data_IF_161873191360
#
_entry.id   IF_161873191360
#
_cell.length_a   1.000
_cell.length_b   1.000
_cell.length_c   1.000
_cell.angle_alpha   90.00
_cell.angle_beta   90.00
_cell.angle_gamma   90.00
#
_symmetry.space_group_name_H-M   'P 1'
#
loop_
_entity.id
_entity.type
_entity.pdbx_description
1 polymer ?
#
# COMPACT_ATOMS: atom_id res chain seq x y z
N UNK A 1 -8.26 22.92 -5.15
CA UNK A 1 -7.75 22.16 -6.29
C UNK A 1 -8.86 20.72 -6.58
N UNK A 2 -9.21 21.52 -7.87
CA UNK A 2 -10.43 20.47 -8.82
C UNK A 2 -9.83 20.00 -10.05
N UNK A 3 -9.37 18.93 -9.72
CA UNK A 3 -9.13 17.82 -10.76
C UNK A 3 -10.46 17.40 -11.96
N UNK A 4 -9.92 18.62 -12.99
CA UNK A 4 -10.79 17.93 -14.17
C UNK A 4 -10.18 16.46 -14.76
N UNK A 5 -10.94 15.48 -14.48
CA UNK A 5 -10.36 14.30 -15.22
C UNK A 5 -10.99 14.40 -16.60
N UNK A 6 -10.00 14.87 -17.73
CA UNK A 6 -10.83 14.51 -18.94
C UNK A 6 -9.99 13.14 -19.28
N UNK A 7 -10.49 12.49 -19.48
CA UNK A 7 -10.13 11.13 -20.06
C UNK A 7 -10.53 10.81 -21.60
N UNK A 8 -9.21 11.38 -22.08
CA UNK A 8 -9.73 11.10 -23.83
C UNK A 8 -9.35 9.39 -24.15
N UNK A 9 -10.39 9.01 -24.31
CA UNK A 9 -10.65 7.68 -24.99
C UNK A 9 -10.27 7.80 -26.48
N UNK A 10 -9.55 7.30 -26.86
CA UNK A 10 -8.94 6.78 -28.13
C UNK A 10 -9.96 5.49 -28.50
N UNK A 11 -11.16 6.54 -29.30
CA UNK A 11 -11.77 5.39 -29.89
C UNK A 11 -11.31 5.14 -31.32
N UNK A 12 -11.00 3.84 -31.84
CA UNK A 12 -10.32 4.10 -33.10
C UNK A 12 -11.69 3.34 -34.19
N UNK A 13 -11.48 3.68 -35.17
CA UNK A 13 -12.78 3.68 -36.33
C UNK A 13 -12.65 2.17 -36.72
N UNK A 14 -13.63 1.79 -36.19
CA UNK A 14 -14.23 0.72 -36.64
C UNK A 14 -15.06 0.98 -38.11
N UNK A 15 -14.13 0.40 -39.34
CA UNK A 15 -14.40 0.59 -40.88
C UNK A 15 -15.90 -0.07 -41.03
N UNK A 16 -15.99 0.11 -42.60
CA UNK A 16 -17.79 -0.30 -42.69
C UNK A 16 -17.65 -1.50 -43.03
N UNK A 17 -18.97 -1.92 -42.28
CA UNK A 17 -18.91 -3.39 -42.43
C UNK A 17 -20.04 -3.88 -43.77
N UNK A 18 -19.84 -4.52 -44.83
CA UNK A 18 -20.80 -4.44 -45.80
C UNK A 18 -22.12 -5.45 -46.02
N UNK A 19 -23.11 -5.05 -45.42
CA UNK A 19 -24.22 -6.13 -45.52
C UNK A 19 -24.43 -6.45 -47.09
N UNK A 20 -24.75 -7.72 -47.04
CA UNK A 20 -25.23 -8.73 -48.25
C UNK A 20 -26.62 -8.35 -47.62
N UNK A 21 -27.33 -8.53 -48.77
CA UNK A 21 -29.20 -8.52 -48.28
C UNK A 21 -29.84 -10.17 -47.83
N UNK A 22 -30.98 -10.15 -47.06
CA UNK A 22 -31.42 -10.90 -46.68
C UNK A 22 -32.43 -11.19 -47.87
N UNK A 23 -33.49 -11.87 -48.16
CA UNK A 23 -34.52 -12.95 -48.36
C UNK A 23 -35.83 -13.69 -47.62
N UNK A 24 -36.26 -13.11 -48.16
CA UNK A 24 -37.76 -14.07 -46.68
C UNK A 24 -37.65 -15.49 -46.69
N UNK A 25 -38.17 -15.46 -45.40
CA UNK A 25 -39.00 -16.83 -45.08
C UNK A 25 -39.15 -17.92 -45.40
N UNK A 26 -40.20 -18.81 -44.83
CA UNK A 26 -39.91 -20.15 -43.67
C UNK A 26 -41.01 -21.58 -44.66
N UNK A 27 -41.35 -22.26 -43.96
CA UNK A 27 -40.98 -23.21 -42.69
C UNK A 27 -40.92 -24.67 -42.88
N UNK A 28 -40.64 -25.67 -42.17
CA UNK A 28 -40.57 -26.76 -41.80
C UNK A 28 -40.04 -27.65 -40.55
N UNK A 29 -40.96 -28.68 -40.23
CA UNK A 29 -40.38 -29.53 -39.15
C UNK A 29 -39.19 -30.32 -39.49
N UNK A 30 -38.45 -31.56 -39.05
CA UNK A 30 -38.48 -32.53 -38.80
C UNK A 30 -37.31 -33.08 -38.10
N UNK A 31 -37.67 -34.12 -37.24
CA UNK A 31 -36.33 -35.04 -36.14
C UNK A 31 -35.54 -35.29 -37.15
N UNK A 32 -33.83 -35.37 -36.62
CA UNK A 32 -33.29 -36.94 -36.54
C UNK A 32 -32.05 -36.75 -35.76
N UNK A 33 -31.81 -38.26 -35.04
CA UNK A 33 -31.13 -39.19 -34.28
C UNK A 33 -29.43 -39.20 -34.88
N UNK A 34 -28.45 -38.98 -34.00
CA UNK A 34 -27.43 -40.01 -33.75
C UNK A 34 -26.48 -39.37 -34.79
N UNK A 35 -25.20 -38.86 -34.19
CA UNK A 35 -24.02 -39.42 -34.26
C UNK A 35 -22.81 -38.57 -33.45
N UNK A 36 -21.75 -40.04 -32.61
CA UNK A 36 -21.21 -39.73 -31.51
C UNK A 36 -19.67 -38.93 -32.84
N UNK A 37 -18.78 -38.19 -31.98
CA UNK A 37 -17.33 -37.31 -32.61
C UNK A 37 -16.65 -37.94 -31.32
N UNK A 38 -15.50 -38.47 -31.84
CA UNK A 38 -14.66 -38.76 -31.02
C UNK A 38 -13.65 -37.84 -30.38
N UNK A 39 -13.42 -37.81 -28.91
CA UNK A 39 -12.44 -36.54 -28.47
C UNK A 39 -11.44 -37.09 -28.55
N UNK A 40 -10.36 -35.98 -29.12
CA UNK A 40 -8.57 -36.33 -28.93
C UNK A 40 -8.37 -35.42 -27.93
N UNK A 41 -7.03 -35.85 -27.38
CA UNK A 41 -6.71 -35.51 -26.27
C UNK A 41 -5.92 -33.83 -26.83
N UNK A 42 -6.44 -32.72 -26.14
CA UNK A 42 -5.89 -31.26 -25.81
C UNK A 42 -4.95 -31.44 -24.40
N UNK A 43 -3.46 -30.79 -24.97
CA UNK A 43 -2.59 -30.74 -24.18
C UNK A 43 -3.20 -30.21 -22.89
N UNK A 44 -2.55 -30.58 -21.80
CA UNK A 44 -2.69 -29.30 -20.46
C UNK A 44 -1.31 -29.06 -20.32
N UNK A 45 -1.32 -27.51 -20.25
CA UNK A 45 -0.81 -26.85 -20.09
C UNK A 45 -0.54 -26.72 -18.19
N UNK A 46 -0.04 -27.28 -17.38
CA UNK A 46 0.83 -27.29 -16.47
C UNK A 46 1.63 -26.12 -16.01
N UNK A 47 0.88 -25.22 -14.92
CA UNK A 47 1.40 -24.32 -14.55
C UNK A 47 2.18 -24.55 -13.65
N UNK A 48 3.68 -24.78 -13.67
CA UNK A 48 4.42 -24.92 -12.51
C UNK A 48 4.63 -24.00 -11.82
N UNK A 49 4.24 -24.44 -10.38
CA UNK A 49 4.89 -23.36 -9.14
C UNK A 49 6.10 -23.59 -9.22
N UNK A 50 6.92 -22.14 -9.53
CA UNK A 50 8.56 -21.67 -9.03
C UNK A 50 8.36 -21.88 -7.55
N UNK A 51 8.77 -22.95 -6.84
CA UNK A 51 9.28 -22.99 -5.38
C UNK A 51 10.59 -22.55 -5.13
N UNK A 52 11.03 -21.37 -4.84
CA UNK A 52 12.26 -20.83 -4.68
C UNK A 52 13.00 -22.13 -3.55
N UNK A 53 13.98 -22.75 -3.92
CA UNK A 53 14.48 -23.63 -3.13
C UNK A 53 15.74 -23.10 -2.54
N UNK A 54 16.12 -22.22 -1.91
CA UNK A 54 17.56 -21.57 -1.36
C UNK A 54 18.19 -22.66 -0.66
N UNK A 55 19.67 -22.85 -1.28
CA UNK A 55 20.52 -24.07 -1.28
C UNK A 55 21.30 -23.77 -0.12
N UNK A 56 20.90 -25.14 1.22
CA UNK A 56 21.65 -24.94 2.59
C UNK A 56 23.23 -25.44 2.31
N UNK A 57 24.23 -24.92 2.19
CA UNK A 57 25.26 -25.10 2.36
C UNK A 57 25.61 -25.51 3.80
N UNK A 58 26.17 -26.42 4.21
CA UNK A 58 26.51 -27.00 5.98
C UNK A 58 27.36 -27.65 5.90
N UNK A 59 28.58 -27.65 5.91
CA UNK A 59 30.18 -27.74 6.30
C UNK A 59 30.98 -26.86 6.90
N UNK A 60 31.16 -26.59 8.24
CA UNK A 60 32.15 -26.39 8.73
C UNK A 60 33.01 -27.61 9.33
N UNK A 61 34.01 -27.18 9.12
CA UNK A 61 35.27 -27.66 10.29
C UNK A 61 36.56 -27.77 9.75
N UNK A 62 37.12 -26.75 10.82
CA UNK A 62 38.81 -26.72 11.06
C UNK A 62 39.84 -26.50 10.40
N UNK A 63 40.47 -25.69 11.23
CA UNK A 63 42.37 -25.58 11.49
C UNK A 63 43.07 -24.95 10.16
N UNK A 64 43.78 -23.92 10.20
CA UNK A 64 44.91 -23.73 10.73
C UNK A 64 45.71 -22.45 10.51
N UNK A 65 46.59 -21.93 11.29
CA UNK A 65 46.95 -20.70 11.10
C UNK A 65 48.29 -20.56 10.03
N UNK A 66 48.25 -19.65 9.39
CA UNK A 66 49.50 -18.81 8.76
C UNK A 66 49.50 -17.36 8.83
N UNK A 67 50.78 -17.08 9.44
CA UNK A 67 51.36 -15.49 9.35
C UNK A 67 52.13 -15.54 7.85
N UNK A 68 51.73 -13.97 7.35
CA UNK A 68 52.85 -13.09 6.35
C UNK A 68 52.81 -13.02 5.33
N UNK A 69 53.00 -11.86 5.19
CA UNK A 69 53.55 -10.84 3.96
C UNK A 69 52.58 -10.70 2.92
N UNK A 70 52.10 -9.03 3.07
CA UNK A 70 52.19 -8.32 1.55
C UNK A 70 52.13 -6.88 2.26
N UNK A 71 53.56 -6.45 1.75
CA UNK A 71 53.98 -5.09 0.90
C UNK A 71 52.88 -3.40 1.08
N UNK A 72 54.26 -2.90 1.46
CA UNK A 72 53.76 -1.44 1.44
C UNK A 72 53.13 -0.30 0.02
N UNK A 73 51.98 0.65 0.54
CA UNK A 73 51.68 1.92 -0.97
C UNK A 73 52.62 2.76 -0.77
N UNK A 74 52.55 3.63 -2.25
CA UNK A 74 53.85 4.10 -2.26
C UNK A 74 53.42 5.67 -1.61
N UNK A 75 54.72 6.40 -1.37
CA UNK A 75 54.79 7.90 -1.37
C UNK A 75 54.32 8.67 -1.87
N UNK A 76 53.82 9.87 -1.34
CA UNK A 76 53.63 11.13 -2.14
C UNK A 76 54.15 11.99 -1.58
N UNK A 77 54.96 12.98 -2.02
CA UNK A 77 55.46 14.13 -1.60
C UNK A 77 54.69 15.30 -0.79
N UNK A 78 55.71 15.86 0.08
CA UNK A 78 54.72 17.23 0.57
C UNK A 78 56.27 18.22 0.46
N UNK A 79 56.24 19.29 0.06
CA UNK A 79 56.79 20.52 -0.33
C UNK A 79 57.01 21.16 0.88
N UNK A 80 57.91 21.65 0.99
CA UNK A 80 58.73 22.76 1.84
C UNK A 80 58.31 23.99 1.80
N UNK A 81 58.25 25.00 3.09
CA UNK A 81 58.21 26.47 3.11
C UNK A 81 58.32 26.78 4.49
N UNK A 82 59.52 27.40 4.94
CA UNK A 82 59.99 27.98 5.57
C UNK A 82 60.28 29.48 5.75
N UNK A 83 59.70 30.16 6.65
CA UNK A 83 60.37 31.49 7.31
C UNK A 83 59.35 32.25 8.54
N UNK A 84 59.83 32.21 9.63
CA UNK A 84 60.44 33.47 10.42
C UNK A 84 59.45 34.26 10.75
N UNK A 85 58.89 34.70 12.22
CA UNK A 85 58.60 35.62 12.62
C UNK A 85 58.83 35.66 14.72
N UNK A 86 60.01 36.05 14.53
CA UNK A 86 60.27 36.39 15.97
C UNK A 86 59.51 37.89 16.50
N UNK A 87 58.65 37.86 17.65
CA UNK A 87 58.87 39.42 18.74
C UNK A 87 59.49 39.11 20.04
N UNK A 88 60.18 39.48 20.57
CA UNK A 88 60.21 39.24 21.92
C UNK A 88 59.78 40.55 22.73
N UNK A 89 58.99 40.74 23.53
CA UNK A 89 58.39 41.36 24.85
C UNK A 89 59.15 41.68 26.33
N UNK A 90 60.11 41.60 27.25
CA UNK A 90 60.41 42.25 28.06
C UNK A 90 59.59 42.87 29.14
N UNK A 91 58.86 42.49 29.92
CA UNK A 91 58.25 43.12 30.99
C UNK A 91 58.94 42.06 33.08
N UNK A 92 59.11 43.19 33.78
CA UNK A 92 59.80 43.05 35.32
C UNK A 92 58.70 42.72 35.57
N UNK A 93 59.13 41.87 36.88
CA UNK A 93 58.41 40.85 37.71
C UNK A 93 57.42 41.96 38.74
N UNK A 94 56.24 41.85 39.31
CA UNK A 94 56.57 41.88 40.86
C UNK A 94 55.73 40.71 41.52
N UNK A 95 56.55 40.28 42.41
CA UNK A 95 56.10 39.15 43.60
C UNK A 95 54.65 38.73 43.79
N UNK A 96 54.38 37.17 43.73
CA UNK A 96 52.97 36.91 44.21
C UNK A 96 53.15 35.52 44.19
N UNK A 97 53.09 34.72 45.27
CA UNK A 97 53.31 33.26 45.19
C UNK A 97 52.28 32.38 44.06
N UNK A 98 52.36 32.34 43.09
CA UNK A 98 51.64 31.30 42.26
C UNK A 98 51.27 29.98 42.64
N UNK A 99 50.87 29.16 42.75
CA UNK A 99 50.27 27.77 42.84
C UNK A 99 50.76 27.23 41.00
N UNK A 100 51.26 27.22 40.57
CA UNK A 100 51.72 26.43 39.52
C UNK A 100 51.37 25.00 38.81
N UNK A 101 49.70 25.42 38.87
CA UNK A 101 49.18 24.08 38.94
C UNK A 101 49.85 23.15 37.35
N UNK A 102 50.98 22.29 37.37
CA UNK A 102 51.21 21.71 35.98
C UNK A 102 50.10 20.92 35.49
N UNK A 103 49.36 21.40 34.79
CA UNK A 103 48.78 20.66 33.23
C UNK A 103 49.31 20.07 32.84
N UNK A 104 49.66 18.81 32.66
CA UNK A 104 50.07 18.43 31.38
C UNK A 104 49.63 18.23 30.29
N UNK A 105 50.40 18.64 29.29
CA UNK A 105 49.67 18.99 27.87
C UNK A 105 48.90 17.89 27.11
N UNK A 106 49.09 16.98 27.60
CA UNK A 106 48.15 15.28 27.25
C UNK A 106 46.39 15.95 27.98
N UNK A 107 46.57 16.52 29.20
CA UNK A 107 45.14 16.72 30.08
C UNK A 107 44.31 17.94 29.27
N UNK A 108 45.18 19.29 28.52
CA UNK A 108 44.43 20.26 27.91
C UNK A 108 43.71 19.65 26.81
N UNK A 109 45.17 18.49 26.02
CA UNK A 109 44.12 17.73 24.57
C UNK A 109 43.10 17.31 24.83
N UNK A 110 43.05 16.46 25.98
CA UNK A 110 42.10 15.25 26.11
C UNK A 110 40.70 16.51 26.38
N UNK A 111 40.74 17.69 27.14
CA UNK A 111 39.45 18.24 27.67
C UNK A 111 38.87 18.92 26.25
N UNK A 112 39.99 19.52 25.59
CA UNK A 112 39.66 20.07 23.85
C UNK A 112 38.77 18.74 22.72
N UNK A 113 39.28 17.96 23.18
CA UNK A 113 38.59 16.42 22.20
C UNK A 113 37.11 16.75 22.66
N UNK A 114 37.04 16.26 24.43
CA UNK A 114 35.75 16.00 25.08
C UNK A 114 34.95 17.17 24.79
N UNK A 115 35.06 18.42 24.66
CA UNK A 115 34.88 19.36 24.34
C UNK A 115 33.94 19.77 23.11
N UNK A 116 34.96 19.32 22.24
CA UNK A 116 34.59 19.55 20.48
C UNK A 116 33.88 18.18 20.53
N UNK A 117 34.36 17.27 20.86
CA UNK A 117 32.79 15.90 21.09
C UNK A 117 31.64 16.17 21.64
N UNK A 118 31.29 17.24 22.40
CA UNK A 118 30.40 17.41 22.52
C UNK A 118 29.48 18.44 21.94
N UNK A 119 30.02 19.51 21.63
CA UNK A 119 29.95 20.72 20.82
C UNK A 119 29.22 19.76 19.53
N UNK A 120 30.04 19.22 18.81
CA UNK A 120 29.30 18.15 17.91
C UNK A 120 28.17 17.29 17.75
N UNK A 121 28.23 16.70 19.47
CA UNK A 121 27.09 15.81 19.25
C UNK A 121 25.64 16.94 20.18
N UNK A 122 25.97 18.32 20.25
CA UNK A 122 24.66 19.74 20.80
C UNK A 122 24.46 20.06 19.18
N UNK A 123 25.57 20.23 18.38
CA UNK A 123 24.98 20.78 16.91
C UNK A 123 24.21 19.88 16.00
N UNK A 124 24.50 18.16 16.19
CA UNK A 124 23.96 17.24 15.66
C UNK A 124 22.67 17.07 16.14
N UNK A 125 22.50 17.84 17.14
CA UNK A 125 20.91 17.32 18.14
C UNK A 125 19.61 18.54 18.02
N UNK A 126 20.54 19.84 17.25
CA UNK A 126 20.05 20.72 16.43
C UNK A 126 19.35 20.54 15.26
N UNK A 127 19.86 19.98 14.07
CA UNK A 127 19.92 19.79 12.64
C UNK A 127 18.98 18.79 12.05
N UNK A 128 18.56 17.77 12.82
CA UNK A 128 17.56 16.68 12.46
C UNK A 128 16.10 17.05 13.14
N UNK A 129 15.53 17.49 13.77
CA UNK A 129 14.09 18.34 14.28
C UNK A 129 13.86 18.42 12.96
N UNK A 130 13.52 18.05 11.75
CA UNK A 130 12.17 18.30 10.34
C UNK A 130 11.48 17.88 11.36
N UNK A 131 10.98 18.59 13.03
CA UNK A 131 9.73 18.25 13.49
C UNK A 131 8.51 18.23 12.65
N UNK A 132 8.14 16.74 12.25
CA UNK A 132 6.97 16.50 12.13
C UNK A 132 5.89 17.00 13.48
N UNK A 133 5.51 18.46 12.86
CA UNK A 133 4.63 19.13 13.99
C UNK A 133 3.16 17.80 14.22
N UNK A 134 3.53 17.04 15.72
CA UNK A 134 1.99 16.47 15.68
C UNK A 134 1.14 17.76 15.38
N UNK A 135 0.47 17.60 13.92
CA UNK A 135 -0.58 18.42 14.32
C UNK A 135 -1.80 17.87 14.89
N UNK A 136 -1.78 18.98 16.25
CA UNK A 136 -2.89 18.72 17.18
C UNK A 136 -4.34 18.53 16.37
N UNK A 137 -4.80 17.86 16.50
CA UNK A 137 -6.16 17.83 15.55
C UNK A 137 -6.91 18.62 15.91
N UNK A 138 -7.44 19.60 15.64
CA UNK A 138 -8.05 20.85 15.69
C UNK A 138 -9.49 20.15 16.80
N UNK A 139 -9.14 20.83 17.79
CA UNK A 139 -10.62 20.38 19.09
C UNK A 139 -12.12 20.40 18.51
N UNK A 140 -12.26 20.74 17.30
CA UNK A 140 -13.57 21.48 17.64
C UNK A 140 -14.82 20.98 16.25
N UNK A 141 -14.51 19.92 16.27
CA UNK A 141 -15.05 18.90 15.65
C UNK A 141 -16.04 18.26 16.02
N UNK A 142 -17.63 18.54 15.68
CA UNK A 142 -18.85 18.22 16.43
C UNK A 142 -19.45 16.88 16.57
N UNK A 143 -18.00 16.06 16.35
CA UNK A 143 -18.74 14.81 15.88
C UNK A 143 -18.04 13.77 17.34
N UNK A 144 -17.33 14.32 18.36
CA UNK A 144 -17.05 14.43 19.90
C UNK A 144 -17.94 13.57 20.72
N UNK A 145 -19.36 12.34 19.74
CA UNK A 145 -20.11 11.80 20.85
C UNK A 145 -20.45 10.52 20.03
N UNK A 146 -19.25 10.12 19.16
CA UNK A 146 -19.37 8.31 19.33
C UNK A 146 -18.84 8.00 19.91
N UNK A 147 -19.05 7.46 21.12
CA UNK A 147 -18.00 6.51 22.17
C UNK A 147 -16.87 5.63 20.95
N UNK A 148 -15.77 5.93 20.66
CA UNK A 148 -14.90 4.80 20.24
C UNK A 148 -15.53 3.57 19.89
N UNK A 149 -15.27 2.63 18.53
CA UNK A 149 -16.66 1.45 18.56
C UNK A 149 -15.85 0.51 18.57
N UNK A 150 -14.49 0.86 19.59
CA UNK A 150 -13.68 -0.61 20.25
C UNK A 150 -14.03 -0.18 21.92
N UNK A 151 -13.60 -1.19 22.81
CA UNK A 151 -13.30 -1.37 24.14
C UNK A 151 -11.79 -0.78 24.79
N UNK A 152 -12.06 -0.15 25.43
CA UNK A 152 -11.17 0.02 26.65
C UNK A 152 -9.32 0.36 26.09
N UNK A 153 -8.93 0.01 27.20
CA UNK A 153 -7.18 -0.11 26.79
C UNK A 153 -7.41 -1.48 25.63
N UNK A 154 -5.99 -1.70 25.16
CA UNK A 154 -5.02 -3.06 24.22
C UNK A 154 -4.61 -4.13 25.50
N UNK A 155 -5.02 -4.54 25.96
CA UNK A 155 -4.83 -5.89 26.63
C UNK A 155 -5.36 -7.39 26.49
N UNK A 156 -4.42 -8.08 25.81
CA UNK A 156 -5.25 -9.56 25.27
C UNK A 156 -6.32 -9.34 23.56
N UNK A 157 -6.89 -10.61 23.96
CA UNK A 157 -7.43 -10.85 22.62
C UNK A 157 -8.19 -9.57 21.68
N UNK A 158 -7.91 -9.42 20.60
CA UNK A 158 -8.99 -8.75 19.90
C UNK A 158 -10.28 -8.80 19.61
N UNK A 159 -10.90 -10.20 20.17
CA UNK A 159 -12.18 -10.16 20.68
C UNK A 159 -13.01 -9.07 21.86
N UNK A 160 -11.41 -9.14 23.05
CA UNK A 160 -12.15 -8.89 24.09
C UNK A 160 -12.37 -6.96 23.61
N UNK A 161 -11.36 -6.20 22.68
CA UNK A 161 -11.82 -4.89 22.42
C UNK A 161 -12.93 -5.14 21.49
N UNK A 162 -13.61 -5.72 20.72
CA UNK A 162 -15.13 -5.48 20.33
C UNK A 162 -16.41 -5.57 21.36
N UNK A 163 -17.02 -4.64 21.06
CA UNK A 163 -18.09 -3.96 21.78
C UNK A 163 -19.26 -5.20 21.56
N UNK A 164 -20.09 -5.53 22.29
CA UNK A 164 -20.82 -6.88 21.74
C UNK A 164 -22.25 -6.12 21.04
N UNK A 165 -22.42 -5.06 21.29
CA UNK A 165 -23.52 -4.35 20.33
C UNK A 165 -23.15 -4.27 18.97
N UNK A 166 -22.15 -3.78 18.91
CA UNK A 166 -21.59 -3.82 17.26
C UNK A 166 -21.02 -4.99 16.32
N UNK A 167 -21.41 -4.69 15.16
CA UNK A 167 -20.99 -5.62 14.55
C UNK A 167 -19.82 -4.80 13.31
N UNK A 168 -18.41 -5.48 13.33
CA UNK A 168 -17.64 -5.35 12.52
C UNK A 168 -17.30 -6.06 10.85
N UNK A 169 -16.19 -5.85 10.01
CA UNK A 169 -16.02 -6.40 8.79
C UNK A 169 -14.80 -5.90 8.53
N UNK A 170 -13.69 -6.70 8.12
CA UNK A 170 -12.03 -6.91 8.25
C UNK A 170 -11.83 -7.77 6.45
N UNK A 171 -11.19 -7.56 6.21
CA UNK A 171 -10.37 -8.32 4.63
C UNK A 171 -8.96 -7.98 5.13
N UNK A 172 -8.44 -9.03 4.54
CA UNK A 172 -6.94 -8.98 3.92
C UNK A 172 -6.56 -8.74 2.37
N UNK A 173 -5.51 -7.83 2.86
CA UNK A 173 -4.82 -6.59 1.52
C UNK A 173 -3.44 -7.46 1.10
N UNK A 174 -3.43 -7.84 -0.17
CA UNK A 174 -1.72 -7.94 -0.61
C UNK A 174 -1.66 -7.21 -1.94
N UNK A 175 -0.33 -7.82 -2.38
CA UNK A 175 -0.02 -7.42 -3.80
C UNK A 175 0.39 -5.73 -3.26
N UNK A 176 0.58 -4.80 -4.50
CA UNK A 176 1.13 -3.88 -4.71
C UNK A 176 0.16 -2.54 -4.43
N UNK A 177 0.41 -1.54 -3.94
CA UNK A 177 -0.37 -0.05 -3.11
C UNK A 177 -1.80 -0.20 -3.95
N UNK A 178 -1.70 -0.21 -4.95
CA UNK A 178 -3.46 -0.15 -5.74
C UNK A 178 -4.08 -0.84 -5.49
N UNK A 179 -3.37 -2.29 -5.52
CA UNK A 179 -4.57 -3.73 -5.11
C UNK A 179 -5.45 -3.33 -3.88
N UNK A 180 -4.25 -3.06 -2.64
CA UNK A 180 -4.20 -2.72 -1.38
C UNK A 180 -5.93 -1.26 -1.44
N UNK A 181 -5.48 -0.71 -2.27
CA UNK A 181 -6.39 0.71 -2.02
C UNK A 181 -7.99 0.14 -2.69
N UNK A 182 -7.64 -0.39 -3.70
CA UNK A 182 -8.97 -1.24 -4.02
C UNK A 182 -9.75 -1.77 -3.30
N UNK A 183 -8.93 -2.71 -2.83
CA UNK A 183 -9.70 -3.96 -1.86
C UNK A 183 -10.03 -3.07 -0.65
N UNK A 184 -9.34 -1.95 0.06
CA UNK A 184 -9.83 -0.95 0.84
C UNK A 184 -10.82 0.02 0.91
N UNK A 185 -11.51 0.76 -0.53
CA UNK A 185 -12.20 0.50 -0.79
C UNK A 185 -13.54 -0.14 -0.91
N UNK A 186 -13.33 -1.35 -1.05
CA UNK A 186 -14.05 -2.02 -1.58
C UNK A 186 -14.68 -3.06 0.61
N UNK A 187 -13.66 -2.91 1.03
CA UNK A 187 -13.95 -2.89 2.32
C UNK A 187 -14.87 -1.99 3.13
N UNK A 188 -14.38 -0.62 3.10
CA UNK A 188 -15.27 0.23 2.98
C UNK A 188 -16.91 0.37 2.85
N UNK A 189 -16.81 0.48 1.48
CA UNK A 189 -18.32 0.16 0.97
C UNK A 189 -18.88 -1.06 1.66
N UNK A 190 -18.02 -2.09 1.34
CA UNK A 190 -19.20 -3.48 1.93
C UNK A 190 -19.47 -2.97 3.59
N UNK A 191 -18.90 -1.87 4.53
CA UNK A 191 -18.66 -1.99 5.99
C UNK A 191 -20.52 -0.72 6.11
N UNK A 192 -19.78 0.10 4.63
CA UNK A 192 -21.42 1.16 4.49
C UNK A 192 -22.26 0.47 4.50
N UNK A 193 -22.67 -0.77 3.74
CA UNK A 193 -23.56 -1.51 2.69
C UNK A 193 -24.27 -2.39 3.92
N UNK A 194 -23.20 -2.91 4.41
CA UNK A 194 -24.03 -3.58 5.77
C UNK A 194 -24.23 -3.22 7.17
N UNK A 195 -23.90 -2.22 7.09
CA UNK A 195 -24.09 -1.15 8.55
C UNK A 195 -23.03 -1.46 9.38
N UNK A 196 -21.79 -1.93 9.37
CA UNK A 196 -20.70 -2.48 10.06
C UNK A 196 -19.72 -1.44 9.94
N UNK A 197 -18.91 -1.65 11.74
CA UNK A 197 -17.84 -0.76 11.46
C UNK A 197 -16.70 -1.45 10.92
N UNK A 198 -15.95 -1.14 10.25
CA UNK A 198 -14.75 -1.31 9.20
C UNK A 198 -13.53 -1.39 10.18
N UNK A 199 -13.01 -2.71 10.19
CA UNK A 199 -11.63 -2.84 10.99
C UNK A 199 -10.62 -2.34 9.79
N UNK A 200 -9.82 -1.89 9.48
CA UNK A 200 -8.68 -1.54 8.95
C UNK A 200 -7.49 -1.89 8.66
N UNK A 201 -6.92 -2.77 7.75
CA UNK A 201 -5.80 -3.26 7.94
C UNK A 201 -4.87 -2.47 7.54
N UNK A 202 -3.13 -2.55 7.77
CA UNK A 202 -2.35 -1.61 7.31
C UNK A 202 -1.87 -2.14 6.00
N UNK A 203 -1.12 -1.08 5.29
CA UNK A 203 -0.49 -1.41 4.42
C UNK A 203 0.76 -1.97 4.11
N UNK A 204 0.87 -3.38 3.59
CA UNK A 204 2.22 -4.06 3.20
C UNK A 204 2.55 -3.76 2.37
N UNK A 205 3.79 -4.09 2.91
CA UNK A 205 4.81 -4.48 1.49
C UNK A 205 5.32 -4.90 0.73
N UNK A 206 4.19 -4.94 -0.46
CA UNK A 206 4.06 -6.51 -1.14
C UNK A 206 5.62 -6.22 -2.38
N UNK A 207 5.68 -5.08 -2.51
CA UNK A 207 6.79 -4.82 -3.64
C UNK A 207 8.13 -4.22 -3.23
N UNK A 208 8.13 -4.19 -2.13
CA UNK A 208 9.08 -3.81 -1.04
C UNK A 208 9.78 -4.76 -0.06
N UNK A 209 10.91 -4.22 0.63
CA UNK A 209 11.72 -5.18 1.43
C UNK A 209 11.47 -4.93 2.59
N UNK A 210 10.54 -6.60 3.09
CA UNK A 210 10.06 -6.20 4.30
C UNK A 210 10.34 -5.28 5.59
N UNK A 211 11.67 -5.15 5.76
CA UNK A 211 12.42 -3.77 6.46
C UNK A 211 11.69 -2.43 6.25
N UNK A 212 11.18 -2.24 5.24
CA UNK A 212 10.14 -1.49 5.02
C UNK A 212 9.33 -0.92 6.30
N UNK A 213 8.79 -1.80 6.69
CA UNK A 213 7.71 -2.26 8.04
C UNK A 213 6.40 -2.19 7.16
N UNK A 214 5.48 -1.64 8.11
CA UNK A 214 3.79 -1.25 7.19
C UNK A 214 3.32 -0.04 7.49
N UNK A 215 2.38 0.19 7.09
CA UNK A 215 2.10 1.84 7.28
C UNK A 215 0.44 1.46 7.74
N UNK A 216 -0.21 2.02 9.04
CA UNK A 216 -1.32 2.20 9.51
C UNK A 216 -2.55 2.55 7.80
N UNK A 217 -3.56 2.59 8.06
CA UNK A 217 -4.59 2.95 6.93
C UNK A 217 -4.35 4.69 7.16
N UNK A 218 -4.69 5.17 8.70
CA UNK A 218 -4.71 6.34 9.39
C UNK A 218 -3.54 7.02 9.10
N UNK A 219 -2.38 6.11 8.90
CA UNK A 219 -0.74 7.66 8.33
C UNK A 219 -0.63 7.67 6.79
N UNK A 220 -1.68 6.92 6.34
CA UNK A 220 -1.93 7.58 4.69
C UNK A 220 -2.98 8.34 4.38
N UNK A 221 -4.08 7.81 5.22
CA UNK A 221 -5.44 8.89 4.33
C UNK A 221 -6.37 9.41 6.27
N UNK A 222 -6.56 10.21 5.27
CA UNK A 222 -7.64 11.40 6.72
C UNK A 222 -8.51 10.38 7.32
N UNK A 223 -8.61 9.68 8.08
CA UNK A 223 -9.43 8.69 8.91
C UNK A 223 -10.75 9.91 9.26
N UNK A 224 -10.42 10.71 10.24
CA UNK A 224 -10.97 11.63 11.18
C UNK A 224 -12.34 12.21 9.62
N UNK A 225 -11.58 12.55 8.87
CA UNK A 225 -12.02 12.88 7.69
C UNK A 225 -13.09 12.41 6.44
N UNK A 226 -12.40 10.99 6.57
CA UNK A 226 -13.54 10.63 5.88
C UNK A 226 -14.93 9.82 6.27
N UNK A 227 -14.30 9.21 7.97
CA UNK A 227 -15.76 9.00 9.14
C UNK A 227 -16.65 10.34 8.69
N UNK A 228 -16.30 11.15 8.75
CA UNK A 228 -17.45 12.32 9.21
C UNK A 228 -17.96 12.40 8.21
N UNK A 229 -17.66 12.18 6.49
CA UNK A 229 -18.20 12.58 5.39
C UNK A 229 -18.96 10.85 4.62
N UNK A 230 -18.21 10.23 4.73
CA UNK A 230 -19.32 9.24 4.85
C UNK A 230 -20.18 8.32 5.53
N UNK A 231 -19.99 9.04 7.08
CA UNK A 231 -20.89 8.51 8.58
C UNK A 231 -20.83 7.10 8.65
N UNK A 232 -19.46 6.39 8.20
CA UNK A 232 -18.63 5.49 8.51
C UNK A 232 -18.34 5.45 10.00
N UNK A 233 -18.51 3.88 10.81
CA UNK A 233 -17.69 3.88 11.82
C UNK A 233 -16.24 2.85 10.94
N UNK A 234 -14.78 3.48 11.11
CA UNK A 234 -13.76 2.90 11.07
C UNK A 234 -12.79 2.74 12.03
N UNK A 235 -12.07 1.84 12.15
CA UNK A 235 -11.12 1.75 13.17
C UNK A 235 -9.87 0.87 12.57
N UNK A 236 -9.19 0.68 13.24
CA UNK A 236 -7.57 -0.39 12.60
C UNK A 236 -7.08 -1.33 13.27
N UNK A 237 -6.45 -2.26 12.82
CA UNK A 237 -5.74 -3.42 13.31
C UNK A 237 -5.17 -2.86 14.95
N UNK A 238 -4.22 -1.54 14.39
CA UNK A 238 -3.92 -1.22 16.06
C UNK A 238 -4.80 -0.61 16.87
N UNK A 239 -6.18 -0.44 16.78
CA UNK A 239 -6.85 0.06 17.72
C UNK A 239 -8.25 -1.20 18.36
N UNK A 240 -7.72 -2.71 17.54
CA UNK A 240 -7.97 -3.76 18.57
C UNK A 240 -7.14 -4.90 18.72
N UNK A 241 -5.61 -4.46 18.04
CA UNK A 241 -4.81 -5.47 19.16
C UNK A 241 -3.47 -4.68 19.21
N UNK A 242 -2.84 -4.72 19.92
CA UNK A 242 -1.25 -4.49 20.61
C UNK A 242 -0.31 -5.03 19.33
N UNK A 243 -0.09 -3.63 18.67
CA UNK A 243 1.21 -4.01 18.15
C UNK A 243 2.29 -3.35 18.18
N UNK A 244 3.73 -4.32 18.36
CA UNK A 244 5.01 -3.70 17.97
C UNK A 244 5.15 -2.50 17.21
N UNK A 245 5.37 -1.28 17.92
CA UNK A 245 5.81 -0.03 16.82
C UNK A 245 6.74 -0.07 15.81
N UNK A 246 8.13 -0.99 16.56
CA UNK A 246 8.95 -1.46 15.38
C UNK A 246 8.88 -1.89 14.47
N UNK A 247 7.87 -3.21 14.38
CA UNK A 247 7.39 -4.29 13.38
C UNK A 247 6.54 -4.29 12.69
N UNK A 248 5.52 -3.42 13.43
CA UNK A 248 4.15 -3.92 13.04
C UNK A 248 3.74 -4.55 13.52
N UNK A 249 3.86 -5.63 14.30
CA UNK A 249 3.73 -7.53 14.20
C UNK A 249 3.48 -7.44 15.51
N UNK A 250 2.01 -7.93 15.65
CA UNK A 250 1.53 -7.88 17.53
C UNK A 250 2.17 -8.26 18.30
N UNK A 251 2.06 -7.32 19.76
CA UNK A 251 2.91 -7.42 20.60
C UNK A 251 2.84 -9.09 21.55
N UNK A 252 1.63 -9.67 21.22
CA UNK A 252 1.12 -10.90 22.03
C UNK A 252 1.61 -11.98 21.03
N UNK A 253 2.78 -13.06 21.81
CA UNK A 253 2.99 -14.13 21.28
C UNK A 253 2.13 -15.26 21.02
N UNK A 254 1.12 -15.25 21.61
CA UNK A 254 -0.20 -16.68 21.34
C UNK A 254 -0.62 -15.61 19.93
N UNK A 255 -0.72 -16.57 19.23
CA UNK A 255 -2.15 -16.81 18.14
C UNK A 255 -3.43 -17.04 18.79
N UNK A 256 -4.32 -16.10 17.98
CA UNK A 256 -5.79 -16.15 18.30
C UNK A 256 -6.46 -17.07 16.79
N UNK A 257 -7.62 -17.60 17.03
CA UNK A 257 -7.86 -18.40 16.18
C UNK A 257 -9.23 -17.34 15.65
N UNK A 258 -9.03 -17.29 14.26
CA UNK A 258 -10.49 -16.66 13.44
C UNK A 258 -10.33 -17.39 12.31
N UNK A 259 -11.84 -17.53 12.15
CA UNK A 259 -12.71 -17.84 10.61
C UNK A 259 -12.85 -16.88 9.87
N UNK A 260 -12.86 -17.05 8.55
CA UNK A 260 -13.01 -15.87 7.33
C UNK A 260 -13.92 -16.62 6.22
N UNK A 261 -14.83 -15.94 5.68
CA UNK A 261 -14.78 -16.09 4.25
C UNK A 261 -14.07 -16.05 3.06
N UNK A 262 -14.13 -17.03 2.57
CA UNK A 262 -12.82 -17.14 1.17
C UNK A 262 -14.10 -16.62 -0.04
N UNK A 263 -14.00 -14.93 -0.32
CA UNK A 263 -14.37 -14.35 -1.45
C UNK A 263 -13.61 -14.35 -2.35
N UNK A 264 -11.80 -15.13 -2.89
CA UNK A 264 -11.93 -15.77 -3.68
C UNK A 264 -12.03 -16.79 -4.07
N UNK A 265 -12.15 -17.53 -3.32
CA UNK A 265 -12.85 -18.81 -3.88
C UNK A 265 -14.33 -18.72 -4.34
N UNK A 266 -15.24 -17.95 -3.97
CA UNK A 266 -16.42 -17.64 -4.58
C UNK A 266 -16.45 -17.11 -6.42
N UNK A 267 -15.39 -16.43 -6.17
CA UNK A 267 -14.77 -15.75 -7.62
C UNK A 267 -14.35 -17.12 -8.39
N UNK A 268 -14.24 -18.46 -7.90
CA UNK A 268 -13.93 -19.71 -8.64
C UNK A 268 -12.61 -19.80 -8.77
N UNK A 269 -11.77 -19.90 -7.82
CA UNK A 269 -10.59 -20.13 -7.40
C UNK A 269 -10.69 -21.25 -6.68
N UNK A 270 -9.24 -21.93 -6.48
CA UNK A 270 -9.54 -23.67 -6.03
C UNK A 270 -8.96 -23.22 -4.50
N UNK A 271 -8.15 -22.04 -3.94
CA UNK A 271 -7.96 -22.03 -2.66
C UNK A 271 -8.01 -20.64 -2.33
N UNK A 272 -8.14 -19.68 -0.88
CA UNK A 272 -8.39 -18.47 -0.65
C UNK A 272 -7.40 -17.67 -1.23
N UNK A 273 -7.47 -16.49 -1.02
CA UNK A 273 -6.05 -15.72 -1.22
C UNK A 273 -5.08 -15.05 0.02
N UNK A 274 -4.15 -15.98 -0.52
CA UNK A 274 -2.82 -15.70 0.85
C UNK A 274 -2.41 -14.79 1.17
N UNK A 275 -2.77 -13.81 2.04
CA UNK A 275 -2.52 -12.37 2.88
C UNK A 275 -1.40 -12.89 3.73
N UNK A 276 -0.19 -12.02 4.20
CA UNK A 276 0.61 -12.25 5.13
C UNK A 276 0.42 -11.98 6.32
N UNK A 277 -0.82 -10.21 6.25
CA UNK A 277 -1.13 -10.14 7.27
C UNK A 277 -1.73 -10.47 8.08
N UNK A 278 -2.41 -11.89 8.51
CA UNK A 278 -2.78 -12.58 9.20
C UNK A 278 -1.69 -12.85 10.72
N UNK A 279 -0.92 -13.24 10.03
CA UNK A 279 0.78 -13.78 10.66
C UNK A 279 1.30 -12.63 11.61
N UNK A 280 1.16 -11.66 10.95
CA UNK A 280 1.98 -10.25 11.41
C UNK A 280 0.48 -10.10 12.65
N UNK A 281 -0.51 -10.20 12.66
CA UNK A 281 -1.60 -10.33 14.02
C UNK A 281 -1.56 -11.42 14.48
N UNK A 282 -0.44 -12.42 14.19
CA UNK A 282 -0.72 -13.70 15.03
C UNK A 282 -1.92 -14.11 15.05
N UNK A 283 -3.51 -14.27 13.72
CA UNK A 283 -4.64 -14.63 13.52
C UNK A 283 -3.93 -15.84 12.82
N UNK A 284 -4.43 -17.12 13.22
CA UNK A 284 -4.48 -18.57 12.71
C UNK A 284 -5.71 -18.64 12.14
N UNK A 285 -6.08 -18.33 11.05
CA UNK A 285 -7.22 -18.25 10.63
C UNK A 285 -7.72 -19.45 9.54
N UNK A 286 -8.93 -19.76 9.49
CA UNK A 286 -9.69 -21.14 8.77
C UNK A 286 -10.16 -20.29 7.41
N UNK A 287 -10.67 -20.82 6.54
CA UNK A 287 -10.68 -20.03 5.76
C UNK A 287 -12.25 -21.00 5.44
N UNK A 288 -13.86 -20.58 5.12
CA UNK A 288 -14.85 -21.38 4.66
C UNK A 288 -14.63 -20.76 3.26
N UNK A 289 -14.83 -21.60 2.45
CA UNK A 289 -14.84 -21.93 1.02
C UNK A 289 -16.66 -21.39 0.53
N UNK A 290 -16.88 -20.39 -0.77
CA UNK A 290 -18.01 -20.58 -0.99
C UNK A 290 -17.89 -20.89 -2.44
N UNK A 291 -19.61 -21.40 -2.43
CA UNK A 291 -20.10 -21.52 -4.08
C UNK A 291 -19.83 -20.71 -4.84
N UNK A 292 -19.16 -20.99 -6.09
CA UNK A 292 -18.93 -20.07 -7.16
C UNK A 292 -20.45 -19.65 -7.94
N UNK A 293 -20.98 -20.95 -7.65
CA UNK A 293 -22.55 -21.01 -8.65
C UNK A 293 -23.33 -19.93 -8.26
N UNK A 294 -22.82 -19.41 -6.66
CA UNK A 294 -24.00 -18.28 -5.86
C UNK A 294 -23.19 -17.14 -5.88
N UNK A 295 -22.47 -17.08 -5.34
CA UNK A 295 -21.21 -15.64 -5.21
C UNK A 295 -20.90 -14.99 -7.01
N UNK A 296 -20.66 -16.05 -7.28
CA UNK A 296 -19.80 -15.33 -8.59
C UNK A 296 -20.58 -14.12 -9.58
N UNK A 297 -20.01 -13.61 -10.27
CA UNK A 297 -21.11 -12.56 -10.73
C UNK A 297 -21.06 -12.46 -12.26
N UNK A 298 -20.09 -13.46 -12.73
CA UNK A 298 -20.32 -13.23 -14.53
C UNK A 298 -20.01 -14.57 -14.89
N UNK A 299 -19.62 -15.10 -14.10
CA UNK A 299 -19.59 -16.98 -14.15
C UNK A 299 -18.11 -16.95 -15.32
N UNK A 300 -17.50 -16.07 -15.75
CA UNK A 300 -16.34 -16.15 -16.95
C UNK A 300 -15.49 -15.49 -16.28
N UNK A 301 -15.45 -13.91 -15.30
CA UNK A 301 -13.99 -14.29 -14.65
C UNK A 301 -14.10 -14.07 -13.22
N UNK A 302 -13.06 -14.12 -12.53
CA UNK A 302 -12.87 -14.19 -10.90
C UNK A 302 -13.44 -13.04 -10.27
N UNK A 303 -14.33 -12.53 -10.54
CA UNK A 303 -15.32 -11.62 -9.86
C UNK A 303 -16.04 -12.18 -9.21
N UNK A 304 -15.82 -11.45 -7.90
CA UNK A 304 -17.14 -12.21 -6.69
C UNK A 304 -18.26 -10.81 -6.80
N UNK A 305 -19.58 -11.24 -6.67
CA UNK A 305 -20.68 -9.93 -6.61
C UNK A 305 -20.72 -9.53 -4.65
N UNK A 306 -20.21 -8.32 -4.79
CA UNK A 306 -19.92 -7.85 -3.56
C UNK A 306 -21.52 -8.20 -2.41
N UNK A 307 -22.24 -7.68 -3.40
CA UNK A 307 -23.58 -7.56 -3.00
C UNK A 307 -24.46 -8.88 -2.25
N UNK A 308 -23.89 -10.03 -2.83
CA UNK A 308 -24.28 -11.59 -2.83
C UNK A 308 -23.02 -11.75 -1.30
N UNK A 309 -21.71 -11.17 -1.21
CA UNK A 309 -21.21 -11.68 -0.05
C UNK A 309 -22.12 -10.90 1.38
N UNK A 310 -22.65 -9.95 1.32
CA UNK A 310 -22.98 -9.11 2.19
C UNK A 310 -24.06 -10.03 2.75
N UNK A 311 -25.07 -10.60 2.07
CA UNK A 311 -26.09 -11.49 2.41
C UNK A 311 -25.64 -12.78 3.12
N UNK A 312 -23.95 -12.83 3.28
CA UNK A 312 -23.76 -13.64 4.39
C UNK A 312 -23.61 -12.75 5.65
N UNK A 313 -24.08 -11.79 6.26
CA UNK A 313 -24.72 -11.02 7.19
C UNK A 313 -25.70 -11.61 7.70
N UNK A 314 -26.41 -12.17 7.23
CA UNK A 314 -27.95 -12.25 7.57
C UNK A 314 -27.81 -14.01 7.91
N UNK A 315 -28.83 -14.28 8.86
CA UNK A 315 -28.64 -15.17 9.64
C UNK A 315 -29.01 -16.75 8.39
N UNK A 316 -30.06 -16.57 7.62
CA UNK A 316 -30.10 -17.62 6.66
C UNK A 316 -29.57 -17.88 5.78
N UNK A 317 -28.42 -17.08 5.26
CA UNK A 317 -27.56 -16.79 4.35
C UNK A 317 -26.05 -17.56 4.61
N UNK A 318 -26.29 -16.74 5.64
CA UNK A 318 -24.43 -17.40 6.62
C UNK A 318 -25.04 -19.18 6.85
N UNK A 319 -26.13 -19.33 7.54
CA UNK A 319 -26.39 -20.92 7.47
C UNK A 319 -26.40 -22.02 6.62
N UNK A 320 -26.80 -21.32 5.76
CA UNK A 320 -26.88 -22.23 4.31
C UNK A 320 -25.45 -22.16 3.79
N UNK A 321 -24.62 -21.38 4.17
CA UNK A 321 -23.14 -21.19 3.53
C UNK A 321 -22.67 -22.15 4.62
N UNK A 322 -22.75 -22.09 5.86
CA UNK A 322 -22.00 -22.74 6.97
C UNK A 322 -22.41 -24.68 6.94
N UNK A 323 -23.64 -25.18 6.06
CA UNK A 323 -24.55 -26.12 5.96
C UNK A 323 -23.51 -27.05 4.68
N UNK A 324 -22.81 -26.25 4.18
CA UNK A 324 -21.98 -26.62 3.05
C UNK A 324 -20.86 -27.50 3.74
N UNK A 325 -20.28 -27.41 5.01
CA UNK A 325 -19.25 -27.90 5.46
C UNK A 325 -17.68 -27.73 4.60
N UNK A 326 -17.87 -26.77 4.14
CA UNK A 326 -16.38 -26.38 3.37
C UNK A 326 -15.34 -25.48 4.13
N UNK A 327 -15.24 -25.82 5.29
CA UNK A 327 -14.58 -24.89 6.19
C UNK A 327 -12.89 -25.86 6.45
N UNK A 328 -11.94 -25.54 5.49
CA UNK A 328 -10.59 -25.55 5.93
C UNK A 328 -10.06 -25.80 7.05
N UNK A 329 -9.15 -26.60 7.43
CA UNK A 329 -8.28 -25.78 9.08
C UNK A 329 -7.56 -25.18 8.29
N UNK A 330 -7.30 -24.24 10.05
CA UNK A 330 -6.40 -23.01 9.79
C UNK A 330 -4.77 -23.66 9.80
N UNK A 331 -3.81 -23.15 9.40
CA UNK A 331 -2.59 -23.01 9.16
C UNK A 331 -1.51 -23.67 9.97
N UNK A 332 -1.86 -23.05 11.20
CA UNK A 332 -1.14 -23.31 12.49
C UNK A 332 -1.69 -23.90 13.16
N UNK A 333 -2.99 -24.04 13.66
CA UNK A 333 -3.47 -25.20 15.08
C UNK A 333 -4.24 -26.09 13.91
N UNK A 334 -4.39 -26.26 12.91
CA UNK A 334 -5.17 -27.44 12.24
C UNK A 334 -6.87 -27.11 12.24
N UNK A 335 -6.86 -26.24 13.15
CA UNK A 335 -8.34 -26.19 13.60
C UNK A 335 -9.73 -25.67 12.94
N UNK A 336 -10.74 -26.38 12.49
CA UNK A 336 -11.61 -25.53 12.22
C UNK A 336 -12.83 -24.56 12.80
N UNK A 337 -12.20 -23.94 12.17
CA UNK A 337 -13.19 -22.05 13.25
C UNK A 337 -14.02 -21.43 12.13
N UNK A 338 -15.38 -21.40 12.41
CA UNK A 338 -16.41 -21.20 11.38
C UNK A 338 -15.90 -19.28 11.63
N UNK A 339 -16.78 -18.73 10.13
CA UNK A 339 -16.61 -16.88 10.24
C UNK A 339 -17.63 -16.79 11.65
N UNK A 340 -17.19 -15.33 12.38
CA UNK A 340 -17.85 -15.07 12.97
C UNK A 340 -19.19 -14.22 13.11
N UNK A 341 -20.02 -14.03 13.13
CA UNK A 341 -21.27 -13.04 12.92
C UNK A 341 -21.06 -11.64 13.32
N UNK A 342 -20.18 -11.45 14.69
CA UNK A 342 -20.15 -10.20 15.38
C UNK A 342 -18.74 -9.44 14.44
N UNK A 343 -17.95 -10.25 14.49
CA UNK A 343 -16.73 -9.97 13.16
C UNK A 343 -16.46 -10.72 11.59
N UNK A 344 -17.39 -9.99 10.62
CA UNK A 344 -17.20 -10.54 9.28
C UNK A 344 -15.46 -10.25 8.69
N UNK A 345 -15.20 -11.56 8.67
CA UNK A 345 -13.77 -11.69 8.04
C UNK A 345 -13.49 -12.02 6.77
N UNK A 346 -13.35 -11.36 5.55
CA UNK A 346 -12.74 -12.21 4.06
C UNK A 346 -11.25 -12.30 3.95
N UNK A 347 -10.96 -13.40 2.95
CA UNK A 347 -9.93 -13.41 2.62
C UNK A 347 -8.86 -12.21 1.91
N UNK A 348 -9.57 -12.04 0.70
CA UNK A 348 -9.39 -10.19 -0.16
C UNK A 348 -10.62 -10.18 -0.58
N UNK A 349 -11.08 -8.53 -1.08
CA UNK A 349 -12.00 -8.34 -1.24
C UNK A 349 -11.34 -7.67 -2.48
N UNK A 350 -10.43 -7.52 -3.46
CA UNK A 350 -9.67 -7.02 -4.72
C UNK A 350 -10.64 -7.63 -5.68
N UNK A 351 -10.94 -8.93 -5.78
CA UNK A 351 -11.91 -8.98 -7.03
C UNK A 351 -13.38 -9.14 -6.91
N UNK A 352 -13.64 -8.20 -5.77
CA UNK A 352 -14.96 -7.77 -6.02
C UNK A 352 -15.49 -6.14 -6.09
N UNK A 353 -17.06 -6.66 -6.77
CA UNK A 353 -17.47 -5.62 -7.12
C UNK A 353 -19.17 -6.08 -6.88
N UNK A 354 -20.15 -4.77 -7.06
CA UNK A 354 -21.68 -5.34 -7.06
C UNK A 354 -22.09 -5.51 -8.70
N UNK A 355 -21.43 -4.84 -9.53
CA UNK A 355 -22.20 -5.11 -10.90
C UNK A 355 -21.25 -5.43 -11.79
N UNK A 356 -20.07 -4.89 -11.74
CA UNK A 356 -19.30 -5.23 -13.18
C UNK A 356 -17.55 -4.94 -12.68
N UNK A 357 -17.16 -5.78 -13.55
CA UNK A 357 -15.64 -5.48 -13.39
C UNK A 357 -14.59 -4.24 -13.77
N UNK A 358 -15.61 -3.89 -14.93
CA UNK A 358 -14.54 -3.08 -15.18
C UNK A 358 -14.79 -1.52 -15.35
N UNK A 359 -15.98 -1.53 -13.50
CA UNK A 359 -15.94 -0.06 -13.43
C UNK A 359 -14.97 1.33 -12.75
N UNK A 360 -14.24 0.85 -12.60
CA UNK A 360 -13.10 1.29 -11.62
C UNK A 360 -12.87 3.08 -12.73
N UNK A 361 -13.10 3.12 -14.08
CA UNK A 361 -13.40 3.95 -15.15
C UNK A 361 -14.52 4.17 -15.42
N UNK A 362 -15.10 4.26 -14.37
CA UNK A 362 -16.59 4.70 -15.06
C UNK A 362 -16.77 5.69 -13.59
N UNK A 363 -17.55 6.85 -14.35
CA UNK A 363 -18.15 8.03 -13.44
C UNK A 363 -19.49 7.61 -12.57
N UNK A 364 -20.27 6.35 -12.38
CA UNK A 364 -21.32 6.02 -11.80
C UNK A 364 -21.01 4.93 -10.75
N UNK A 365 -19.55 4.53 -10.79
CA UNK A 365 -18.87 3.69 -9.57
C UNK A 365 -19.62 3.89 -8.61
N UNK A 366 -20.22 2.79 -7.44
CA UNK A 366 -20.82 3.16 -6.88
C UNK A 366 -19.83 3.09 -5.56
N UNK A 367 -18.76 2.43 -5.33
CA UNK A 367 -17.91 2.35 -4.83
C UNK A 367 -17.01 4.12 -4.73
N UNK A 368 -16.51 4.33 -6.22
CA UNK A 368 -15.91 5.56 -6.26
C UNK A 368 -16.57 6.66 -5.31
N UNK A 369 -17.88 6.46 -5.91
CA UNK A 369 -19.04 8.10 -5.85
C UNK A 369 -19.11 7.81 -4.28
N UNK A 370 -19.73 6.79 -3.62
CA UNK A 370 -19.62 6.66 -1.97
C UNK A 370 -18.51 6.62 -1.36
N UNK A 371 -17.57 6.28 -1.32
CA UNK A 371 -16.24 6.23 -0.49
C UNK A 371 -14.99 6.87 -1.62
N UNK A 372 -14.87 6.49 -2.77
CA UNK A 372 -13.46 6.80 -3.20
C UNK A 372 -13.29 7.96 -3.43
N UNK A 373 -14.15 8.92 -3.59
CA UNK A 373 -14.04 10.10 -3.92
C UNK A 373 -13.48 10.98 -2.78
N UNK A 374 -13.85 10.48 -1.55
CA UNK A 374 -13.81 11.23 0.28
C UNK A 374 -12.24 10.54 0.53
N UNK A 375 -11.68 9.70 0.45
CA UNK A 375 -10.01 9.32 0.44
C UNK A 375 -9.42 10.60 0.37
N UNK A 376 -8.42 11.49 1.12
CA UNK A 376 -7.76 12.21 1.14
C UNK A 376 -6.42 11.57 1.95
N UNK A 377 -5.20 12.38 1.27
CA UNK A 377 -3.92 11.90 1.77
C UNK A 377 -4.01 12.71 3.25
N UNK A 378 -3.05 12.37 4.61
CA UNK A 378 -2.67 12.88 5.56
C UNK A 378 -2.01 14.20 5.09
N UNK A 379 -2.18 15.63 5.76
CA UNK A 379 -1.36 16.46 5.38
C UNK A 379 0.39 16.15 5.52
N UNK A 380 0.30 15.04 6.09
CA UNK A 380 1.95 14.66 6.42
C UNK A 380 2.53 13.93 4.93
N UNK A 381 2.04 13.43 4.42
CA UNK A 381 2.18 13.19 2.98
C UNK A 381 1.68 13.94 1.94
N UNK A 382 1.03 14.66 1.66
CA UNK A 382 0.85 16.03 1.31
C UNK A 382 2.11 17.11 1.71
N UNK A 383 2.50 17.40 2.06
CA UNK A 383 3.73 17.69 2.56
C UNK A 383 4.78 17.38 2.51
N UNK A 384 4.62 16.16 2.14
CA UNK A 384 6.27 15.20 1.81
C UNK A 384 6.41 15.65 0.39
N UNK A 385 5.05 15.31 -0.05
CA UNK A 385 4.82 15.39 -1.55
C UNK A 385 5.80 16.87 -2.27
N UNK A 386 4.79 17.80 -1.30
CA UNK A 386 5.16 19.33 -2.18
C UNK A 386 6.49 19.29 -2.01
N UNK A 387 7.07 18.96 -0.89
CA UNK A 387 9.02 19.26 -0.70
C UNK A 387 9.91 18.68 -1.49
N UNK A 388 9.12 17.43 -2.31
CA UNK A 388 9.45 16.70 -3.06
C UNK A 388 9.39 17.22 -4.41
N UNK A 389 8.70 17.69 -5.14
CA UNK A 389 8.38 18.28 -6.21
C UNK A 389 8.68 19.32 -6.29
N UNK A 390 8.69 20.22 -5.48
CA UNK A 390 8.68 21.73 -4.62
C UNK A 390 11.38 22.13 -5.05
N UNK A 391 11.69 20.85 -4.52
CA UNK A 391 13.04 21.11 -4.49
C UNK A 391 13.38 20.51 -6.01
N UNK A 392 12.65 19.70 -6.84
CA UNK A 392 12.79 19.41 -8.36
C UNK A 392 12.25 20.47 -9.47
N UNK A 393 11.80 21.22 -8.79
CA UNK A 393 11.55 22.77 -9.59
C UNK A 393 12.63 23.61 -8.76
N UNK A 394 13.49 23.81 -7.99
CA UNK A 394 14.39 24.59 -7.45
C UNK A 394 13.32 25.84 -6.81
N UNK A 395 12.34 25.29 -5.78
CA UNK A 395 11.60 26.37 -5.75
C UNK A 395 11.61 26.16 -4.00
N UNK A 396 10.99 26.87 -3.08
CA UNK A 396 11.04 26.97 -2.02
C UNK A 396 10.69 25.57 -1.23
N UNK A 397 10.61 25.06 -0.23
CA UNK A 397 9.75 24.00 0.21
C UNK A 397 8.39 24.04 0.39
N UNK A 398 8.27 25.30 1.24
CA UNK A 398 7.38 25.32 1.53
C UNK A 398 6.19 26.72 0.64
N UNK A 399 7.17 26.46 -0.67
CA UNK A 399 6.67 27.31 -1.63
C UNK A 399 5.23 26.52 -2.30
N UNK A 400 4.63 27.65 -2.95
CA UNK A 400 3.95 26.90 -3.78
C UNK A 400 4.49 26.14 -5.03
N UNK A 401 3.96 24.88 -5.43
CA UNK A 401 4.23 24.27 -6.26
C UNK A 401 3.94 24.68 -7.76
N UNK A 402 5.06 24.63 -8.63
CA UNK A 402 4.69 25.20 -9.83
C UNK A 402 3.91 24.22 -10.76
N UNK A 403 3.35 24.62 -11.87
CA UNK A 403 2.34 23.81 -13.04
C UNK A 403 3.48 22.25 -13.31
N UNK A 404 2.92 21.32 -13.51
CA UNK A 404 3.73 20.07 -14.06
C UNK A 404 2.91 19.27 -14.33
N UNK A 405 3.31 18.41 -15.62
CA UNK A 405 2.61 16.94 -15.65
C UNK A 405 3.44 15.98 -15.41
N UNK A 406 2.46 15.37 -14.30
CA UNK A 406 2.99 13.80 -13.92
C UNK A 406 2.74 13.14 -14.78
N UNK A 407 3.31 11.58 -15.32
CA UNK A 407 3.31 10.46 -15.81
C UNK A 407 3.75 9.18 -15.07
N UNK A 408 3.07 8.51 -15.25
CA UNK A 408 2.83 7.44 -14.61
C UNK A 408 3.32 6.09 -15.30
N UNK A 409 4.50 5.82 -15.93
CA UNK A 409 4.50 4.65 -16.72
C UNK A 409 5.11 3.49 -16.23
N UNK A 410 3.91 2.80 -15.85
CA UNK A 410 3.65 1.41 -15.70
C UNK A 410 4.45 0.43 -16.23
N UNK A 411 5.82 -0.04 -16.03
CA UNK A 411 6.35 -0.96 -16.63
C UNK A 411 7.14 -1.82 -15.94
N UNK A 412 7.89 -3.02 -16.67
CA UNK A 412 9.04 -3.69 -15.74
C UNK A 412 7.89 -5.30 -15.80
N UNK A 413 7.48 -5.56 -14.63
CA UNK A 413 6.89 -6.65 -13.85
C UNK A 413 5.55 -7.04 -14.53
N UNK A 414 5.19 -6.30 -15.58
CA UNK A 414 3.80 -6.33 -16.38
C UNK A 414 3.77 -6.73 -17.53
N UNK A 415 5.38 -6.65 -18.19
CA UNK A 415 5.67 -6.97 -19.23
C UNK A 415 5.06 -8.68 -19.79
N UNK A 416 5.06 -9.47 -18.26
CA UNK A 416 4.40 -10.64 -18.54
C UNK A 416 3.13 -10.97 -18.72
N UNK A 417 2.18 -9.64 -18.56
CA UNK A 417 0.82 -9.50 -18.74
C UNK A 417 0.32 -8.59 -19.81
N UNK A 418 1.67 -7.90 -20.19
CA UNK A 418 1.64 -7.01 -21.31
C UNK A 418 1.97 -7.30 -22.65
N UNK A 419 1.65 -7.01 -23.62
CA UNK A 419 2.45 -7.21 -25.20
C UNK A 419 2.82 -5.66 -25.33
N UNK A 420 4.38 -5.28 -25.54
CA UNK A 420 4.67 -4.10 -26.40
C UNK A 420 3.97 -3.75 -27.63
N UNK A 421 4.20 -2.32 -27.43
CA UNK A 421 3.69 -1.55 -28.83
C UNK A 421 2.81 -0.62 -28.73
N UNK A 422 2.14 0.30 -29.69
CA UNK A 422 1.16 1.17 -30.36
C UNK A 422 -0.45 0.80 -29.85
N UNK A 423 -0.85 1.59 -29.05
CA UNK A 423 -2.28 1.15 -28.31
C UNK A 423 -1.92 -0.11 -27.07
N UNK A 424 -0.81 -0.49 -26.43
CA UNK A 424 -0.54 -1.78 -26.05
C UNK A 424 -0.53 -0.66 -24.34
N UNK A 425 -1.11 -1.93 -23.31
CA UNK A 425 -0.77 -1.76 -21.67
C UNK A 425 1.00 -1.42 -21.31
N UNK A 426 1.46 -1.45 -22.36
CA UNK A 426 2.97 -1.06 -22.03
C UNK A 426 3.78 -0.71 -22.98
N UNK A 427 2.94 0.54 -22.82
CA UNK A 427 4.36 1.93 -23.60
C UNK A 427 5.41 2.00 -23.74
N UNK A 428 6.16 2.60 -25.22
CA UNK A 428 7.35 2.74 -25.37
C UNK A 428 8.25 3.88 -24.84
N UNK A 429 9.33 4.12 -24.85
CA UNK A 429 9.66 5.45 -23.56
C UNK A 429 9.26 6.45 -25.40
N UNK A 430 9.81 6.33 -26.75
CA UNK A 430 9.18 7.36 -27.34
C UNK A 430 8.10 7.83 -27.11
N UNK A 431 6.68 6.52 -27.27
CA UNK A 431 5.37 6.79 -27.12
C UNK A 431 4.71 7.39 -25.74
N UNK A 432 5.93 7.58 -24.75
CA UNK A 432 5.50 8.64 -23.81
C UNK A 432 5.78 9.91 -23.90
N UNK A 433 7.09 9.75 -24.63
CA UNK A 433 7.95 11.41 -24.97
C UNK A 433 6.63 12.10 -25.82
N UNK A 434 6.24 11.30 -27.04
CA UNK A 434 5.28 11.79 -28.13
C UNK A 434 4.34 12.02 -27.21
N UNK A 435 3.55 11.46 -26.39
CA UNK A 435 2.59 11.97 -25.53
C UNK A 435 2.33 13.37 -24.59
N UNK A 436 3.71 13.34 -23.86
CA UNK A 436 3.93 14.35 -23.36
C UNK A 436 3.68 15.50 -24.28
N UNK A 437 4.42 15.50 -25.36
CA UNK A 437 4.66 16.80 -26.42
C UNK A 437 3.54 17.11 -26.94
N UNK A 438 2.61 15.97 -26.97
CA UNK A 438 1.43 16.67 -27.74
C UNK A 438 -0.03 17.09 -26.38
N UNK A 439 0.41 16.56 -24.98
CA UNK A 439 -0.41 17.47 -23.91
C UNK A 439 0.45 19.12 -23.93
N UNK A 440 1.86 19.46 -24.19
CA UNK A 440 2.70 20.37 -23.97
C UNK A 440 1.41 21.15 -24.64
N UNK A 441 1.72 20.71 -26.15
CA UNK A 441 1.39 21.52 -27.76
C UNK A 441 -0.61 21.76 -26.83
N UNK A 442 -1.17 21.10 -26.67
CA UNK A 442 -2.57 21.72 -26.46
C UNK A 442 -2.77 22.48 -25.15
N UNK A 443 -1.48 22.55 -24.50
CA UNK A 443 -1.75 23.86 -23.07
C UNK A 443 -1.22 24.72 -23.84
N UNK A 444 -0.54 24.52 -24.66
CA UNK A 444 0.26 25.90 -25.26
C UNK A 444 -1.34 26.43 -26.06
N UNK A 445 -1.12 25.71 -26.92
CA UNK A 445 -2.45 26.77 -27.57
C UNK A 445 -3.86 26.92 -26.82
N UNK A 446 -4.52 25.78 -25.81
CA UNK A 446 -5.44 26.71 -25.34
C UNK A 446 -5.03 27.54 -23.99
N UNK A 447 -3.33 28.03 -23.35
CA UNK A 447 -3.59 29.35 -23.32
C UNK A 447 -3.30 30.80 -24.19
N UNK A 448 -2.88 30.24 -25.55
CA UNK A 448 -3.26 31.58 -26.33
C UNK A 448 -4.52 31.91 -26.96
N UNK A 449 -5.44 30.45 -26.91
CA UNK A 449 -7.05 31.02 -27.34
C UNK A 449 -7.63 31.98 -25.62
N UNK A 450 -7.15 31.76 -24.58
CA UNK A 450 -8.03 32.01 -23.49
C UNK A 450 -6.93 33.57 -23.24
N UNK A 451 -6.08 33.91 -23.79
CA UNK A 451 -5.38 34.80 -23.88
C UNK A 451 -6.44 35.43 -25.10
N UNK A 452 -6.27 35.36 -25.71
CA UNK A 452 -7.22 36.01 -26.98
C UNK A 452 -8.77 36.44 -26.16
N UNK A 453 -9.29 35.65 -25.92
CA UNK A 453 -10.57 35.45 -25.12
C UNK A 453 -10.67 36.62 -24.47
N UNK A 454 -9.91 37.17 -23.50
CA UNK A 454 -9.65 38.11 -22.57
C UNK A 454 -8.84 39.50 -23.26
N UNK A 455 -8.23 39.40 -24.46
CA UNK A 455 -7.98 40.32 -25.38
C UNK A 455 -9.62 41.21 -25.84
N UNK A 456 -10.62 40.19 -26.68
CA UNK A 456 -11.42 40.58 -26.95
C UNK A 456 -12.73 40.75 -26.54
N UNK A 457 -12.27 40.96 -24.69
CA UNK A 457 -13.17 41.38 -23.74
C UNK A 457 -12.96 42.62 -23.29
#
# INVERSE_FOLDING_TARGET
MTMLMTSTVCNQPVGPVRHAPQASSPPAFLLFRHARCSRGPSKMYSTSSCRYTAPKSSSCLALATRLALMKKPPTMSRRSWDSRGSQRVLFTKPTGTRHVLHIRPWTALFVINIMALIGIALLSSNSTGARLSKVQPDETSAWRYNPSPVKGELDGHYKDHLKEDTKYVTCWAADGFTNQVYTYLNLLYFAWYTDRVAIMPPFSPGHLDGSAGMMAFGDVFDIDRLQRLVKLGIVEWRDVKEMEPTRGAASLRQWERMGCWSAYTAGGQESPYEASLPGLFKLDVAFTYLDPGRYRLDGKRRYTDLVKLAHLGYPSERQWALSQNLTQPSSWYKMLTEPDDQLMCFDSLFYTTPDSPDRWSHDWDPVWNSIGQHLRWTPGIEDVAKQYLNRLFDAPEDGPTPPYISVHPRRGDISASCHTGPGTCMPTKDQVATAIQEIQQQLAEGREHEARLRLER
#
